data_IF_087043540225
#
_entry.id   IF_087043540225
#
_cell.length_a   1.000
_cell.length_b   1.000
_cell.length_c   1.000
_cell.angle_alpha   90.00
_cell.angle_beta   90.00
_cell.angle_gamma   90.00
#
_symmetry.space_group_name_H-M   'P 1'
#
loop_
_entity.id
_entity.type
_entity.pdbx_description
1 polymer ?
#
# COMPACT_ATOMS: atom_id res chain seq x y z
N UNK A 1 -41.47 -19.26 -23.00
CA UNK A 1 -40.85 -18.96 -21.22
C UNK A 1 -39.75 -18.85 -21.43
N UNK A 2 -38.98 -19.83 -22.78
CA UNK A 2 -36.96 -20.04 -22.50
C UNK A 2 -37.10 -18.60 -22.79
N UNK A 3 -37.31 -17.34 -23.57
CA UNK A 3 -36.80 -16.33 -23.88
C UNK A 3 -36.65 -15.50 -22.38
N UNK A 4 -37.15 -15.58 -21.67
CA UNK A 4 -37.48 -14.87 -20.53
C UNK A 4 -36.27 -15.23 -20.01
N UNK A 5 -36.38 -16.30 -19.79
CA UNK A 5 -35.05 -16.97 -19.22
C UNK A 5 -33.87 -16.33 -19.28
N UNK A 6 -33.54 -16.85 -20.81
CA UNK A 6 -32.36 -16.36 -21.08
C UNK A 6 -32.16 -14.68 -21.03
N UNK A 7 -33.42 -14.09 -21.19
CA UNK A 7 -33.15 -12.28 -20.83
C UNK A 7 -32.66 -11.91 -19.14
N UNK A 8 -33.19 -12.86 -18.32
CA UNK A 8 -32.71 -12.89 -17.12
C UNK A 8 -31.79 -13.10 -16.79
N UNK A 9 -30.89 -14.34 -17.15
CA UNK A 9 -29.57 -15.06 -17.08
C UNK A 9 -28.73 -14.22 -17.93
N UNK A 10 -28.64 -13.25 -18.52
CA UNK A 10 -27.80 -12.08 -19.10
C UNK A 10 -27.88 -11.21 -18.62
N UNK A 11 -29.24 -10.34 -17.73
CA UNK A 11 -28.84 -9.47 -16.64
C UNK A 11 -28.68 -9.97 -15.56
N UNK A 12 -28.73 -11.06 -15.22
CA UNK A 12 -27.67 -11.40 -13.80
C UNK A 12 -25.81 -11.41 -13.71
N UNK A 13 -25.42 -12.07 -15.17
CA UNK A 13 -23.73 -11.91 -15.74
C UNK A 13 -23.36 -10.30 -15.66
N UNK A 14 -24.18 -9.24 -16.18
CA UNK A 14 -23.58 -8.17 -16.04
C UNK A 14 -23.38 -7.07 -14.86
N UNK A 15 -24.21 -8.00 -14.06
CA UNK A 15 -24.13 -6.97 -12.49
C UNK A 15 -23.27 -7.62 -11.40
N UNK A 16 -22.73 -8.85 -12.02
CA UNK A 16 -21.29 -9.60 -11.10
C UNK A 16 -20.44 -9.05 -11.71
N UNK A 17 -20.13 -8.57 -12.46
CA UNK A 17 -18.75 -8.26 -12.80
C UNK A 17 -17.96 -7.19 -12.25
N UNK A 18 -18.63 -6.38 -11.28
CA UNK A 18 -17.77 -4.76 -11.52
C UNK A 18 -17.05 -4.71 -10.40
N UNK A 19 -16.89 -5.49 -9.35
CA UNK A 19 -16.46 -5.37 -7.63
C UNK A 19 -15.13 -5.69 -7.36
N UNK A 20 -14.49 -5.84 -7.96
CA UNK A 20 -12.89 -6.62 -8.11
C UNK A 20 -11.77 -5.60 -8.28
N UNK A 21 -11.99 -4.66 -7.44
CA UNK A 21 -10.64 -3.30 -8.03
C UNK A 21 -10.03 -3.55 -6.34
N UNK A 22 -9.99 -4.24 -5.37
CA UNK A 22 -9.62 -4.43 -3.85
C UNK A 22 -8.31 -4.35 -4.12
N UNK A 23 -7.12 -3.74 -3.98
CA UNK A 23 -6.40 -4.07 -3.23
C UNK A 23 -4.60 -3.52 -3.59
N UNK A 24 -4.93 -2.87 -4.70
CA UNK A 24 -3.48 -1.96 -4.93
C UNK A 24 -3.43 -0.58 -3.77
N UNK A 25 -2.93 -0.79 -2.91
CA UNK A 25 -2.96 0.56 -1.79
C UNK A 25 -1.67 0.76 -2.20
N UNK A 26 -1.92 2.25 -3.23
CA UNK A 26 -0.91 2.57 -3.91
C UNK A 26 -0.52 3.92 -2.98
N UNK A 27 0.37 4.96 -2.84
CA UNK A 27 0.82 6.16 -2.65
C UNK A 27 -0.73 7.34 -2.99
N UNK A 28 -0.75 7.21 -4.49
CA UNK A 28 -2.08 8.10 -4.78
C UNK A 28 -3.24 7.85 -4.10
N UNK A 29 -3.61 6.73 -3.92
CA UNK A 29 -4.95 6.43 -2.91
C UNK A 29 -5.19 6.63 -1.82
N UNK A 30 -4.09 6.50 -1.14
CA UNK A 30 -4.07 7.56 0.30
C UNK A 30 -3.98 8.74 -0.08
N UNK A 31 -3.67 9.61 -0.46
CA UNK A 31 -3.32 11.05 -0.99
C UNK A 31 -4.64 11.29 -0.73
N UNK A 32 -5.15 10.84 -2.09
CA UNK A 32 -6.59 11.15 -2.36
C UNK A 32 -7.75 10.86 -1.45
N UNK A 33 -7.54 10.62 -0.38
CA UNK A 33 -8.25 9.97 1.04
C UNK A 33 -7.45 10.83 1.66
N UNK A 34 -6.56 11.34 1.78
CA UNK A 34 -6.17 12.05 3.25
C UNK A 34 -5.34 13.36 2.48
N UNK A 35 -5.60 14.19 1.41
CA UNK A 35 -4.93 15.12 0.92
C UNK A 35 -4.88 16.38 2.23
N UNK A 36 -5.42 16.54 3.66
CA UNK A 36 -5.03 17.35 4.61
C UNK A 36 -3.49 17.31 4.83
N UNK A 37 -3.46 15.79 4.81
CA UNK A 37 -2.15 15.55 5.27
C UNK A 37 -1.16 15.75 4.28
N UNK A 38 -1.08 15.61 2.78
CA UNK A 38 -0.47 15.88 1.94
C UNK A 38 -0.15 17.84 1.49
N UNK A 39 -0.72 18.01 1.84
CA UNK A 39 -1.12 19.39 1.71
C UNK A 39 -0.26 20.13 2.65
N UNK A 40 -0.49 20.01 3.94
CA UNK A 40 1.17 20.28 4.90
C UNK A 40 1.74 19.88 5.05
N UNK A 41 2.62 18.76 3.99
CA UNK A 41 3.95 18.46 3.75
C UNK A 41 5.11 19.53 2.98
N UNK A 42 6.06 19.83 3.21
CA UNK A 42 6.79 20.50 2.22
C UNK A 42 7.12 19.93 1.05
N UNK A 43 6.97 20.83 -0.27
CA UNK A 43 7.44 20.61 -1.46
C UNK A 43 8.55 19.19 -2.06
N UNK A 44 9.32 19.07 -1.27
CA UNK A 44 10.24 18.31 -1.00
C UNK A 44 9.64 16.95 -0.96
N UNK A 45 9.26 16.45 0.64
CA UNK A 45 8.30 15.66 0.75
C UNK A 45 6.97 15.24 0.36
N UNK A 46 6.40 15.90 -0.59
CA UNK A 46 5.24 15.87 -1.47
C UNK A 46 5.38 14.91 -2.84
N UNK A 47 6.91 15.61 -3.09
CA UNK A 47 7.14 14.56 -4.28
C UNK A 47 8.02 13.41 -3.82
N UNK A 48 8.22 13.21 -2.96
CA UNK A 48 9.00 11.68 -2.28
C UNK A 48 7.68 10.92 -2.36
N UNK A 49 6.47 11.19 -1.47
CA UNK A 49 5.69 10.43 -0.96
C UNK A 49 5.08 10.32 -2.42
N UNK A 50 4.80 11.04 -3.11
CA UNK A 50 4.10 10.98 -4.29
C UNK A 50 4.64 9.27 -5.29
N UNK A 51 5.90 9.47 -5.19
CA UNK A 51 6.78 8.42 -5.25
C UNK A 51 6.96 7.08 -4.82
N UNK A 52 6.22 7.01 -3.43
CA UNK A 52 6.22 6.04 -2.42
C UNK A 52 7.77 6.04 -1.98
N UNK A 53 8.52 6.79 -1.92
CA UNK A 53 9.68 6.98 -1.27
C UNK A 53 9.72 7.93 -0.15
N UNK A 54 10.89 8.10 1.25
CA UNK A 54 10.50 8.19 2.32
C UNK A 54 12.05 8.84 2.57
N UNK A 55 12.31 9.51 3.74
CA UNK A 55 13.58 10.23 3.87
C UNK A 55 13.86 10.21 5.43
N UNK A 56 14.89 10.49 5.99
CA UNK A 56 15.05 10.84 7.50
C UNK A 56 14.89 12.10 7.63
N UNK A 57 13.80 12.34 8.90
CA UNK A 57 13.14 13.70 9.32
C UNK A 57 11.73 14.16 8.57
N UNK A 58 10.93 13.49 8.27
CA UNK A 58 9.60 12.74 7.74
C UNK A 58 8.89 12.51 9.24
N UNK A 59 7.39 13.22 9.05
CA UNK A 59 6.87 12.62 9.90
C UNK A 59 6.32 11.59 10.16
N UNK A 60 5.73 11.01 10.86
CA UNK A 60 4.76 9.67 10.63
C UNK A 60 3.64 9.43 9.89
N UNK A 61 3.16 10.92 9.94
CA UNK A 61 1.91 10.88 8.84
C UNK A 61 1.98 10.43 7.49
N UNK A 62 3.78 11.81 7.18
CA UNK A 62 3.97 11.68 6.05
C UNK A 62 4.61 10.35 5.40
N UNK A 63 5.50 9.05 5.74
CA UNK A 63 5.87 7.84 5.67
C UNK A 63 4.54 7.20 5.85
N UNK A 64 3.19 7.43 6.26
CA UNK A 64 2.00 6.24 6.39
C UNK A 64 1.60 6.70 5.42
N UNK A 65 1.52 7.67 4.56
CA UNK A 65 1.12 8.58 3.62
C UNK A 65 1.76 7.85 2.03
N UNK A 66 2.97 7.44 2.06
CA UNK A 66 4.22 7.08 1.57
C UNK A 66 3.52 5.33 1.28
N UNK A 67 3.89 4.97 2.38
CA UNK A 67 4.28 3.44 2.53
C UNK A 67 3.37 2.20 3.06
N UNK A 68 2.21 3.25 3.42
CA UNK A 68 0.92 2.48 4.23
C UNK A 68 1.31 2.56 5.71
N UNK A 69 0.12 1.29 6.19
CA UNK A 69 0.42 1.03 7.59
C UNK A 69 1.35 0.00 7.46
N UNK A 70 2.40 -0.23 8.30
CA UNK A 70 3.46 -1.05 8.49
C UNK A 70 3.15 -2.68 9.01
N UNK A 71 3.49 -3.69 8.48
CA UNK A 71 3.72 -4.99 9.03
C UNK A 71 3.50 -5.25 10.80
N UNK A 72 4.31 -4.32 11.37
CA UNK A 72 4.21 -4.44 12.80
C UNK A 72 4.84 -2.94 13.70
N UNK A 73 4.48 -2.64 14.57
CA UNK A 73 4.96 -0.99 15.31
C UNK A 73 5.67 -1.73 16.68
N UNK A 74 7.29 -1.55 16.86
CA UNK A 74 7.85 -1.62 18.09
C UNK A 74 7.82 -0.62 19.11
N UNK A 75 7.01 -0.54 19.96
CA UNK A 75 7.67 0.42 21.08
C UNK A 75 9.12 0.07 22.08
N UNK A 76 9.75 1.77 21.76
CA UNK A 76 10.90 1.13 22.30
C UNK A 76 11.44 2.80 22.86
N UNK A 77 12.46 2.89 23.31
CA UNK A 77 12.66 4.39 24.31
C UNK A 77 14.12 4.58 23.90
N UNK A 78 14.52 5.98 23.41
CA UNK A 78 15.61 6.05 22.58
C UNK A 78 15.95 7.15 24.03
N UNK A 79 17.37 7.77 24.70
CA UNK A 79 17.88 8.47 25.69
C UNK A 79 16.73 8.76 25.86
N UNK A 80 16.10 8.17 26.60
CA UNK A 80 15.06 8.43 27.70
C UNK A 80 13.51 9.19 27.05
N UNK A 81 13.51 9.22 25.75
CA UNK A 81 12.40 9.65 24.63
C UNK A 81 11.39 8.44 24.43
N UNK A 82 10.19 8.11 24.45
CA UNK A 82 9.66 6.59 23.96
C UNK A 82 10.02 7.33 22.60
N UNK A 83 10.00 5.94 21.54
CA UNK A 83 9.92 5.89 20.39
C UNK A 83 9.13 4.90 19.60
N UNK A 84 8.72 4.49 18.78
CA UNK A 84 8.43 4.06 18.05
C UNK A 84 8.95 3.41 16.63
N UNK A 85 9.39 1.80 16.16
CA UNK A 85 9.95 1.62 14.84
C UNK A 85 8.62 0.60 14.25
N UNK A 86 9.09 1.24 12.59
CA UNK A 86 7.95 0.84 11.93
C UNK A 86 8.86 -0.51 11.19
N UNK A 87 8.38 -1.37 11.10
CA UNK A 87 9.11 -2.72 10.37
C UNK A 87 8.00 -3.01 9.47
N UNK A 88 8.34 -2.73 8.24
CA UNK A 88 8.41 -3.24 6.65
C UNK A 88 8.58 -4.48 5.95
N UNK A 89 7.84 -5.81 5.92
CA UNK A 89 8.76 -6.94 5.19
C UNK A 89 8.33 -6.94 3.81
N UNK A 90 9.14 -7.37 3.16
CA UNK A 90 8.82 -7.48 1.53
C UNK A 90 9.79 -9.08 1.36
N UNK A 91 8.91 -10.04 0.65
CA UNK A 91 9.19 -11.01 0.45
C UNK A 91 9.60 -10.85 -0.86
N UNK A 92 10.94 -11.32 -1.59
CA UNK A 92 11.41 -11.18 -2.59
C UNK A 92 11.71 -12.93 -3.04
N UNK A 93 11.39 -13.09 -3.85
CA UNK A 93 12.06 -14.95 -4.44
C UNK A 93 13.36 -14.04 -5.16
N UNK A 94 14.34 -14.95 -4.45
CA UNK A 94 15.83 -14.57 -4.96
C UNK A 94 15.93 -14.86 -6.53
N UNK A 95 16.50 -14.44 -7.25
CA UNK A 95 16.81 -15.23 -8.78
C UNK A 95 16.95 -16.35 -8.39
N UNK A 96 16.28 -17.55 -9.69
CA UNK A 96 17.01 -18.57 -9.68
C UNK A 96 18.22 -19.20 -10.00
N UNK A 97 19.49 -19.08 -9.50
CA UNK A 97 20.21 -18.88 -10.03
C UNK A 97 21.11 -21.02 -9.85
N UNK A 98 20.17 -21.24 -11.17
CA UNK A 98 20.14 -22.97 -11.57
C UNK A 98 21.44 -23.49 -11.42
N UNK A 99 22.62 -23.30 -10.36
CA UNK A 99 23.43 -24.12 -9.69
C UNK A 99 24.06 -24.94 -9.07
N UNK A 100 24.21 -26.68 -9.33
CA UNK A 100 24.39 -27.77 -8.65
C UNK A 100 25.70 -26.91 -7.50
N UNK A 101 24.77 -26.91 -6.14
CA UNK A 101 25.78 -27.30 -5.13
C UNK A 101 25.66 -28.72 -5.16
N UNK A 102 27.50 -28.45 -5.21
CA UNK A 102 28.31 -29.79 -5.02
C UNK A 102 28.55 -29.60 -2.84
N UNK A 103 27.88 -30.53 -2.11
CA UNK A 103 28.79 -30.41 -0.97
C UNK A 103 30.04 -31.37 -1.27
#
# INVERSE_FOLDING_TARGET
MQRRILAVVLTFEIAVGTLILTGCATPEARISQHPEIYQSLSQTDQALVSQGQIRAGMTMDAVWLAWGAPDQKIPGNARGRAIETWVYVRYATPPSYGGPYYY
#
